data_IF_586489001189
#
_entry.id   IF_586489001189
#
_cell.length_a   1.000
_cell.length_b   1.000
_cell.length_c   1.000
_cell.angle_alpha   90.00
_cell.angle_beta   90.00
_cell.angle_gamma   90.00
#
_symmetry.space_group_name_H-M   'P 1'
#
loop_
_entity.id
_entity.type
_entity.pdbx_description
1 polymer ?
#
# COMPACT_ATOMS: atom_id res chain seq x y z
N UNK A 1 10.48 4.31 3.56
CA UNK A 1 10.11 5.21 4.78
C UNK A 1 9.51 6.21 4.25
N UNK A 2 8.46 6.55 4.69
CA UNK A 2 7.72 7.66 4.39
C UNK A 2 8.50 9.03 4.90
N UNK A 3 8.71 10.12 4.21
CA UNK A 3 9.52 11.15 4.66
C UNK A 3 8.72 11.87 6.07
N UNK A 4 10.00 11.73 6.74
CA UNK A 4 9.27 12.59 8.23
C UNK A 4 8.66 11.81 8.87
N UNK A 5 8.88 10.56 8.85
CA UNK A 5 8.16 9.90 10.05
C UNK A 5 9.48 8.88 10.38
N UNK A 6 9.73 9.11 11.75
CA UNK A 6 10.71 8.33 12.83
C UNK A 6 10.44 6.93 12.83
N UNK A 7 9.17 6.38 12.63
CA UNK A 7 8.50 5.54 12.65
C UNK A 7 7.65 4.82 12.01
N UNK A 8 6.60 4.06 11.86
CA UNK A 8 5.49 4.31 11.25
C UNK A 8 4.76 3.01 11.53
N UNK A 9 3.49 3.15 11.95
CA UNK A 9 2.31 2.05 11.93
C UNK A 9 1.28 2.03 11.16
N UNK A 10 1.19 1.11 10.68
CA UNK A 10 -0.56 1.14 9.59
C UNK A 10 -1.74 0.34 10.52
N UNK A 11 -2.65 1.07 11.15
CA UNK A 11 -3.52 -0.33 11.11
C UNK A 11 -4.69 -0.47 10.36
N UNK A 12 -4.83 -1.19 10.15
CA UNK A 12 -5.69 -2.16 9.14
C UNK A 12 -7.47 -2.00 9.89
N UNK A 13 -8.65 -1.08 9.40
CA UNK A 13 -10.00 -1.03 10.31
C UNK A 13 -10.63 -1.61 9.10
N UNK A 14 -10.81 -1.72 7.63
CA UNK A 14 -11.81 -2.04 7.30
C UNK A 14 -11.59 -2.65 6.04
N UNK A 15 -11.71 -4.28 5.18
CA UNK A 15 -11.20 -5.13 4.40
C UNK A 15 -12.79 -5.30 3.39
N UNK A 16 -13.05 -4.43 2.25
CA UNK A 16 -13.48 -4.65 0.99
C UNK A 16 -12.90 -5.39 0.10
N UNK A 17 -13.19 -6.74 -0.61
CA UNK A 17 -13.37 -7.46 -2.05
C UNK A 17 -14.21 -6.98 -3.00
N UNK A 18 -13.68 -7.42 -3.86
CA UNK A 18 -14.89 -7.13 -4.48
C UNK A 18 -14.19 -7.78 -6.21
N UNK A 19 -14.84 -8.33 -6.46
CA UNK A 19 -14.54 -9.21 -7.67
C UNK A 19 -14.97 -9.23 -9.32
N UNK A 20 -13.73 -8.45 -9.89
CA UNK A 20 -14.08 -8.24 -11.95
C UNK A 20 -13.99 -9.13 -12.19
N UNK A 21 -14.18 -9.42 -13.65
CA UNK A 21 -13.73 -10.05 -14.35
C UNK A 21 -12.28 -9.99 -14.45
N UNK A 22 -11.72 -11.09 -14.38
CA UNK A 22 -10.53 -11.47 -14.52
C UNK A 22 -9.43 -10.79 -13.47
N UNK A 23 -10.12 -10.45 -12.16
CA UNK A 23 -8.91 -9.33 -11.76
C UNK A 23 -9.89 -9.20 -10.09
N UNK A 24 -9.18 -9.13 -8.99
CA UNK A 24 -9.79 -8.74 -7.53
C UNK A 24 -9.59 -7.97 -7.49
N UNK A 25 -10.08 -6.86 -6.97
CA UNK A 25 -9.80 -5.69 -5.87
C UNK A 25 -10.12 -5.56 -4.56
N UNK A 26 -9.20 -5.05 -3.83
CA UNK A 26 -9.47 -5.18 -2.46
C UNK A 26 -9.04 -3.71 -2.04
N UNK A 27 -9.90 -2.81 -1.15
CA UNK A 27 -9.89 -1.84 -0.81
C UNK A 27 -9.44 -1.79 0.76
N UNK A 28 -8.92 -1.20 1.33
CA UNK A 28 -8.48 -1.13 2.64
C UNK A 28 -8.72 0.23 3.67
N UNK A 29 -9.50 0.52 4.17
CA UNK A 29 -9.51 1.79 5.15
C UNK A 29 -8.34 1.45 6.16
N UNK A 30 -6.87 2.31 6.31
CA UNK A 30 -6.59 2.24 7.09
C UNK A 30 -6.01 3.76 7.76
N UNK A 31 -5.26 3.47 9.18
CA UNK A 31 -4.83 4.30 9.58
C UNK A 31 -3.37 4.78 10.19
N UNK A 32 -2.50 5.45 9.43
CA UNK A 32 -1.10 5.80 9.59
C UNK A 32 -0.80 6.27 11.39
N UNK A 33 -0.33 5.95 11.98
CA UNK A 33 0.51 6.74 13.02
C UNK A 33 1.66 6.33 13.16
N UNK A 34 1.99 8.18 13.36
CA UNK A 34 3.71 8.39 13.48
C UNK A 34 4.44 7.73 14.78
N UNK A 35 5.18 7.53 15.31
CA UNK A 35 5.71 6.46 15.99
C UNK A 35 6.74 7.19 16.85
N UNK A 36 7.19 8.39 16.09
CA UNK A 36 8.62 9.50 16.71
C UNK A 36 8.22 9.37 18.05
N UNK A 37 9.56 10.27 18.18
CA UNK A 37 9.75 10.97 19.76
C UNK A 37 8.76 12.11 19.72
N UNK A 38 8.17 12.72 18.68
CA UNK A 38 7.57 14.15 18.14
C UNK A 38 6.91 13.83 17.68
N UNK A 39 5.28 12.41 17.44
CA UNK A 39 4.63 11.83 16.49
C UNK A 39 3.67 13.05 15.86
N UNK A 40 3.20 13.15 14.63
CA UNK A 40 1.95 13.61 13.88
C UNK A 40 1.28 12.76 14.13
N UNK A 41 0.00 13.57 14.00
CA UNK A 41 -1.54 13.40 14.27
C UNK A 41 -1.80 12.47 13.21
N UNK A 42 -2.23 10.86 14.04
CA UNK A 42 -3.22 9.82 12.84
C UNK A 42 -3.50 10.18 12.01
N UNK A 43 -3.20 9.39 10.53
CA UNK A 43 -4.02 9.76 9.87
C UNK A 43 -5.24 8.67 9.05
N UNK A 44 -6.25 8.86 8.62
CA UNK A 44 -6.69 8.20 8.24
C UNK A 44 -6.78 8.20 6.45
N UNK A 45 -6.98 6.50 5.71
CA UNK A 45 -6.94 7.03 3.91
C UNK A 45 -6.86 5.59 3.57
N UNK A 46 -7.29 5.25 2.01
CA UNK A 46 -7.39 3.83 1.53
C UNK A 46 -6.54 3.83 0.99
N UNK A 47 -6.11 2.53 0.75
CA UNK A 47 -5.27 1.52 0.07
C UNK A 47 -5.48 0.36 -1.50
N UNK A 48 -5.54 0.99 -2.24
CA UNK A 48 -6.31 -0.12 -3.35
C UNK A 48 -5.25 -1.26 -3.30
N UNK A 49 -5.56 -2.38 -3.53
CA UNK A 49 -4.67 -3.39 -3.83
C UNK A 49 -5.61 -4.24 -5.29
N UNK A 50 -5.07 -4.80 -6.22
CA UNK A 50 -5.56 -4.96 -6.59
C UNK A 50 -4.10 -6.97 -6.98
N UNK A 51 -5.22 -8.06 -7.56
CA UNK A 51 -4.66 -9.03 -8.13
C UNK A 51 -5.39 -9.88 -9.21
N UNK A 52 -4.84 -10.73 -9.90
CA UNK A 52 -5.40 -11.63 -11.27
C UNK A 52 -6.12 -12.81 -10.44
N UNK A 53 -7.64 -12.90 -10.85
CA UNK A 53 -7.92 -14.27 -10.20
C UNK A 53 -7.30 -15.66 -11.01
N UNK A 54 -7.74 -16.38 -9.88
CA UNK A 54 -6.63 -18.06 -10.14
C UNK A 54 -7.27 -18.39 -10.82
N UNK A 55 -6.84 -18.23 -12.86
CA UNK A 55 -6.70 -18.47 -13.86
C UNK A 55 -5.85 -19.16 -14.47
N UNK A 56 -6.41 -20.01 -15.40
CA UNK A 56 -4.93 -20.94 -16.00
C UNK A 56 -4.59 -20.27 -16.70
N UNK A 57 -3.04 -19.86 -16.52
CA UNK A 57 -2.14 -19.17 -17.37
C UNK A 57 -1.79 -17.44 -16.52
N UNK A 58 -2.47 -17.71 -15.41
CA UNK A 58 -1.82 -16.57 -14.79
C UNK A 58 -0.48 -16.76 -14.29
N UNK A 59 0.71 -15.74 -14.55
CA UNK A 59 1.56 -15.64 -14.25
C UNK A 59 1.58 -15.38 -12.12
N UNK A 60 2.81 -15.97 -11.65
CA UNK A 60 3.00 -15.78 -10.00
C UNK A 60 2.99 -14.19 -10.15
N UNK A 61 3.55 -13.93 -10.79
CA UNK A 61 3.34 -12.24 -10.74
C UNK A 61 1.76 -11.22 -10.75
N UNK A 62 0.94 -12.09 -11.11
CA UNK A 62 -0.53 -11.36 -11.46
C UNK A 62 -0.80 -12.15 -10.40
N UNK A 63 -0.68 -13.08 -9.83
CA UNK A 63 -1.41 -13.89 -8.36
C UNK A 63 -0.78 -12.81 -7.22
N UNK A 64 0.04 -12.40 -6.69
CA UNK A 64 0.34 -11.16 -6.24
C UNK A 64 -0.68 -10.31 -6.05
N UNK A 65 -0.97 -9.94 -4.69
CA UNK A 65 -1.76 -8.41 -4.47
C UNK A 65 -0.35 -7.05 -4.46
N UNK A 66 -1.26 -6.44 -5.68
CA UNK A 66 -0.03 -5.00 -5.70
C UNK A 66 -0.77 -4.52 -5.28
N UNK A 67 0.09 -2.72 -4.73
CA UNK A 67 -0.53 -2.09 -4.74
C UNK A 67 -0.82 -1.23 -6.01
N UNK A 68 -2.07 -0.58 -5.75
CA UNK A 68 -2.51 0.28 -6.96
C UNK A 68 -2.75 1.52 -7.33
N UNK A 69 -3.08 2.22 -5.89
CA UNK A 69 -3.15 3.53 -5.26
C UNK A 69 -2.76 3.83 -3.88
N UNK A 70 -2.44 4.89 -2.99
CA UNK A 70 -2.40 4.37 -1.83
C UNK A 70 -2.37 6.62 -1.79
N UNK A 71 -3.67 6.51 -1.05
CA UNK A 71 -3.88 8.10 -0.22
C UNK A 71 -2.91 8.23 0.97
N UNK A 72 -2.64 7.62 0.95
CA UNK A 72 -1.33 7.82 2.01
C UNK A 72 0.00 8.31 1.12
N UNK A 73 0.23 10.15 1.14
CA UNK A 73 1.10 10.56 0.46
C UNK A 73 2.55 10.17 1.17
N UNK A 74 3.09 9.39 0.30
CA UNK A 74 5.12 9.50 0.69
C UNK A 74 5.35 10.53 -0.16
N UNK A 75 6.23 11.51 0.03
CA UNK A 75 6.73 12.33 -0.61
C UNK A 75 8.41 11.32 -0.79
N UNK A 76 7.61 10.86 -2.46
CA UNK A 76 8.91 10.08 -2.69
C UNK A 76 9.90 10.86 -3.21
N UNK A 77 10.57 11.18 -2.10
CA UNK A 77 12.28 11.73 -2.54
C UNK A 77 12.85 9.92 -2.81
N UNK A 78 12.29 9.52 -3.93
CA UNK A 78 13.39 8.39 -4.17
C UNK A 78 14.07 8.01 -3.54
N UNK A 79 14.39 6.91 -2.32
CA UNK A 79 15.43 7.06 -2.35
C UNK A 79 16.45 6.28 -3.17
N UNK A 80 17.95 6.95 -3.03
CA UNK A 80 18.80 6.91 -4.65
C UNK A 80 18.32 5.79 -5.10
N UNK A 81 18.08 5.90 -6.26
CA UNK A 81 18.61 4.70 -7.84
C UNK A 81 19.68 4.74 -7.16
N UNK A 82 20.50 3.68 -6.54
CA UNK A 82 22.04 3.26 -7.06
C UNK A 82 22.63 3.68 -7.92
N UNK A 83 23.33 4.54 -8.15
CA UNK A 83 24.27 4.94 -9.30
C UNK A 83 25.32 3.80 -9.65
N UNK A 84 25.02 3.24 -10.76
CA UNK A 84 26.00 2.12 -11.19
C UNK A 84 27.06 2.99 -11.05
N UNK A 85 28.06 2.05 -10.66
CA UNK A 85 29.81 2.06 -10.25
C UNK A 85 30.26 2.31 -11.93
#
# INVERSE_FOLDING_TARGET
MLAGYDGQRIAIDTLGTEGAAGSLYCTVEARLFDTGPNPRAPRSGTITLRRANDVPGASERELRWTVRSSEFEEPMERAGRGEPA
#
